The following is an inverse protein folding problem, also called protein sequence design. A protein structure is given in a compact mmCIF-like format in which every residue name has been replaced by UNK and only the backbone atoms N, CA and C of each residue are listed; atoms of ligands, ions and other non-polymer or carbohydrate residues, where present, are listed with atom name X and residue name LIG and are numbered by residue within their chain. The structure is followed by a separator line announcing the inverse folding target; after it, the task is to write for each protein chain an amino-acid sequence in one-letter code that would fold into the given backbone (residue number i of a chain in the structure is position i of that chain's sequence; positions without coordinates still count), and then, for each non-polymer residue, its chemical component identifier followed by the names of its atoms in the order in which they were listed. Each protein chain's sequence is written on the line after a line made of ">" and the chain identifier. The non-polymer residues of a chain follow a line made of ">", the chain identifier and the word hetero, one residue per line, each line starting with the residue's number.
data_IF_360999076213
#
_entry.id   IF_360999076213
#
_cell.length_a   1.000
_cell.length_b   1.000
_cell.length_c   1.000
_cell.angle_alpha   90.00
_cell.angle_beta   90.00
_cell.angle_gamma   90.00
#
_symmetry.space_group_name_H-M   'P 1'
#
loop_
_entity.id
_entity.type
_entity.pdbx_description
1 polymer ?
#
# COMPACT_ATOMS: atom_id res chain seq x y z
N UNK A 1 -1.01 11.16 21.68
CA UNK A 1 -0.50 9.53 22.02
C UNK A 1 -0.28 8.77 20.94
N UNK A 2 0.02 8.63 20.04
CA UNK A 2 -0.07 7.96 18.42
C UNK A 2 1.50 7.27 18.66
N UNK A 3 2.20 7.47 19.77
CA UNK A 3 3.89 7.16 19.06
C UNK A 3 4.54 5.77 19.77
N UNK A 4 3.74 5.03 20.50
CA UNK A 4 4.16 3.74 20.89
C UNK A 4 3.65 2.31 20.64
N UNK A 5 2.82 2.31 19.48
CA UNK A 5 2.19 0.87 19.23
C UNK A 5 3.28 0.75 18.13
N UNK A 6 4.54 1.10 17.25
CA UNK A 6 4.75 0.74 15.90
C UNK A 6 6.15 0.05 16.66
N UNK A 7 6.75 -0.42 17.60
CA UNK A 7 8.18 -0.58 17.86
C UNK A 7 8.53 -2.32 18.00
N UNK A 8 7.48 -3.25 17.61
CA UNK A 8 7.94 -4.57 18.47
C UNK A 8 7.05 -5.47 17.31
N UNK A 9 7.37 -5.08 15.71
CA UNK A 9 7.70 -6.56 15.02
C UNK A 9 9.10 -6.63 14.52
N UNK A 10 9.24 -7.94 15.13
CA UNK A 10 10.72 -7.96 15.03
C UNK A 10 11.10 -8.62 13.21
N UNK A 11 10.74 -7.97 12.52
CA UNK A 11 10.17 -7.92 10.85
C UNK A 11 11.89 -7.38 10.27
N UNK A 12 12.35 -8.59 9.55
CA UNK A 12 13.56 -8.49 8.73
C UNK A 12 13.13 -7.94 8.39
N UNK A 13 13.54 -6.37 7.64
CA UNK A 13 13.62 -5.38 6.68
C UNK A 13 14.57 -5.64 5.60
N UNK A 14 15.33 -6.77 5.69
CA UNK A 14 16.68 -6.83 4.71
C UNK A 14 15.88 -7.71 3.70
N UNK A 15 14.98 -9.11 4.07
CA UNK A 15 15.10 -10.22 2.80
C UNK A 15 12.95 -9.92 3.10
N UNK A 16 12.39 -8.86 2.18
CA UNK A 16 10.91 -9.00 2.56
C UNK A 16 10.58 -10.07 1.31
N UNK A 17 9.80 -11.03 1.37
CA UNK A 17 9.40 -12.52 0.59
C UNK A 17 7.86 -11.77 0.24
N UNK A 18 7.86 -11.47 -0.86
CA UNK A 18 6.29 -11.03 -1.32
C UNK A 18 5.64 -12.15 -2.08
N UNK A 19 4.08 -12.96 -1.39
CA UNK A 19 3.99 -13.77 -1.35
C UNK A 19 2.30 -13.76 -2.29
N UNK A 20 2.10 -14.46 -3.07
CA UNK A 20 1.09 -13.81 -4.18
C UNK A 20 0.42 -15.60 -4.64
N UNK A 21 -0.78 -15.21 -3.64
CA UNK A 21 -1.92 -16.44 -3.54
C UNK A 21 -2.80 -16.25 -5.23
N UNK A 22 -2.30 -16.78 -6.58
CA UNK A 22 -3.35 -17.42 -7.54
C UNK A 22 -3.51 -18.41 -7.69
N UNK A 23 -5.06 -18.42 -7.61
CA UNK A 23 -5.25 -19.89 -8.49
C UNK A 23 -5.06 -21.24 -6.81
N UNK A 24 -5.00 -20.36 -5.97
CA UNK A 24 -4.21 -21.74 -4.86
C UNK A 24 -3.01 -21.69 -4.78
N UNK A 25 -2.12 -21.70 -5.76
CA UNK A 25 -0.41 -21.36 -5.36
C UNK A 25 0.18 -20.39 -5.19
N UNK A 26 1.10 -20.57 -4.25
CA UNK A 26 2.12 -19.68 -3.47
C UNK A 26 2.91 -19.56 -4.36
N UNK A 27 2.99 -18.43 -4.82
CA UNK A 27 4.18 -17.63 -5.41
C UNK A 27 4.98 -16.90 -4.71
N UNK A 28 6.42 -17.05 -4.56
CA UNK A 28 7.17 -15.76 -3.30
C UNK A 28 8.12 -15.38 -5.06
N UNK A 29 7.83 -13.84 -5.03
CA UNK A 29 8.62 -13.25 -5.39
C UNK A 29 9.94 -12.42 -4.20
N UNK A 30 11.25 -12.68 -4.91
CA UNK A 30 11.73 -11.85 -3.69
C UNK A 30 12.26 -10.52 -3.59
N UNK A 31 12.26 -9.94 -2.68
CA UNK A 31 12.64 -8.44 -3.01
C UNK A 31 13.31 -7.94 -3.33
N UNK A 32 14.43 -9.03 -3.87
CA UNK A 32 15.59 -8.21 -5.28
C UNK A 32 14.93 -8.46 -6.47
N UNK A 33 13.66 -8.98 -6.77
CA UNK A 33 13.45 -9.48 -8.15
C UNK A 33 12.70 -7.96 -8.39
N UNK A 34 11.65 -7.58 -7.18
CA UNK A 34 11.02 -5.93 -7.27
C UNK A 34 12.09 -4.86 -7.29
N UNK A 35 13.12 -5.15 -6.54
CA UNK A 35 14.04 -4.16 -6.57
C UNK A 35 14.89 -3.69 -7.93
N UNK A 36 15.28 -4.83 -8.77
CA UNK A 36 15.67 -4.92 -9.85
C UNK A 36 14.77 -4.35 -10.99
N UNK A 37 13.76 -5.00 -11.05
CA UNK A 37 12.35 -4.39 -12.28
C UNK A 37 12.52 -3.21 -12.25
N UNK A 38 12.70 -2.89 -13.87
CA UNK A 38 13.00 -1.76 -14.55
C UNK A 38 11.61 -1.62 -15.82
N UNK A 39 11.73 -2.54 -16.62
CA UNK A 39 10.80 -2.86 -17.42
C UNK A 39 9.11 -3.06 -17.26
N UNK A 40 8.29 -2.78 -18.08
CA UNK A 40 6.58 -2.86 -17.78
C UNK A 40 6.30 -4.48 -17.53
N UNK A 41 7.72 -5.23 -18.37
CA UNK A 41 7.15 -6.98 -18.47
C UNK A 41 7.84 -7.27 -17.23
N UNK A 42 8.72 -6.85 -16.28
CA UNK A 42 8.73 -7.02 -15.31
C UNK A 42 8.30 -6.79 -14.57
N UNK A 43 7.38 -5.55 -14.18
CA UNK A 43 6.38 -4.79 -13.10
C UNK A 43 5.25 -5.42 -12.97
N UNK A 44 5.11 -5.85 -14.39
CA UNK A 44 3.50 -6.52 -14.44
C UNK A 44 3.64 -7.81 -13.79
N UNK A 45 4.87 -8.61 -13.51
CA UNK A 45 4.58 -9.65 -12.79
C UNK A 45 4.82 -9.98 -11.75
N UNK A 46 4.96 -8.69 -11.22
CA UNK A 46 4.74 -8.51 -9.33
C UNK A 46 3.89 -8.50 -8.91
N UNK A 47 3.40 -8.62 -7.60
CA UNK A 47 1.90 -8.45 -6.85
C UNK A 47 1.80 -7.49 -7.07
N UNK A 48 0.06 -7.34 -6.73
CA UNK A 48 -0.11 -5.55 -6.73
C UNK A 48 0.49 -4.55 -5.94
N UNK A 49 0.63 -4.76 -4.67
CA UNK A 49 1.14 -4.29 -3.70
C UNK A 49 2.27 -3.53 -4.12
N UNK A 50 3.17 -4.28 -4.35
CA UNK A 50 4.52 -4.37 -4.32
C UNK A 50 5.02 -3.57 -5.81
N UNK A 51 3.89 -3.95 -6.85
CA UNK A 51 3.81 -3.31 -7.87
C UNK A 51 3.41 -1.95 -8.03
N UNK A 52 2.79 -1.58 -7.65
CA UNK A 52 2.49 -0.07 -6.76
C UNK A 52 3.43 0.52 -5.98
N UNK A 53 4.26 -0.05 -5.33
CA UNK A 53 5.26 0.48 -4.54
C UNK A 53 6.56 0.68 -5.83
N UNK A 54 6.34 -0.31 -6.20
CA UNK A 54 7.52 -0.44 -7.26
C UNK A 54 7.51 1.25 -8.39
N UNK A 55 6.13 1.11 -9.07
CA UNK A 55 5.71 2.52 -9.82
C UNK A 55 6.10 3.69 -9.35
N UNK A 56 5.63 3.68 -7.69
CA UNK A 56 6.05 4.86 -7.75
C UNK A 56 7.31 5.34 -7.12
N UNK A 57 8.18 3.99 -6.86
CA UNK A 57 9.71 4.14 -6.68
C UNK A 57 10.18 4.72 -8.23
N UNK A 58 9.48 4.30 -9.59
CA UNK A 58 10.32 4.72 -10.83
C UNK A 58 9.85 5.97 -10.47
N UNK A 59 8.43 6.35 -10.70
CA UNK A 59 8.03 7.49 -11.18
C UNK A 59 9.05 8.93 -10.24
N UNK A 60 9.17 8.43 -8.55
CA UNK A 60 10.09 9.57 -8.03
C UNK A 60 11.49 9.57 -8.30
N UNK A 61 12.38 8.41 -8.92
CA UNK A 61 13.76 8.46 -9.12
C UNK A 61 14.03 9.48 -10.04
N UNK A 62 15.28 9.58 -10.05
CA UNK A 62 16.16 10.13 -11.18
C UNK A 62 15.60 10.11 -12.44
N UNK A 63 15.15 11.07 -13.26
CA UNK A 63 14.66 10.35 -14.74
C UNK A 63 13.15 9.95 -14.86
N UNK A 64 12.70 9.57 -14.19
CA UNK A 64 11.09 9.86 -13.78
C UNK A 64 10.65 10.88 -13.82
N UNK A 65 8.79 10.43 -13.44
CA UNK A 65 8.44 11.54 -13.37
C UNK A 65 8.47 12.96 -13.00
N UNK A 66 8.42 14.90 -13.54
CA UNK A 66 8.58 15.39 -13.20
C UNK A 66 7.74 15.85 -11.63
N UNK A 67 7.00 15.72 -11.92
CA UNK A 67 5.78 15.89 -11.28
C UNK A 67 5.28 15.42 -9.79
N UNK A 68 5.42 13.83 -10.12
CA UNK A 68 5.22 13.07 -9.13
C UNK A 68 6.75 12.99 -8.68
N UNK A 69 7.74 13.42 -8.65
CA UNK A 69 8.96 13.69 -8.09
C UNK A 69 8.68 14.91 -6.85
N UNK A 70 8.00 15.97 -7.61
CA UNK A 70 8.17 17.11 -6.63
C UNK A 70 7.13 16.89 -5.58
N UNK A 71 5.84 15.94 -5.61
CA UNK A 71 4.85 15.89 -4.31
C UNK A 71 5.58 15.98 -3.07
N UNK A 72 5.03 16.69 -2.36
CA UNK A 72 5.03 16.81 -1.21
C UNK A 72 3.91 16.37 -0.37
N UNK A 73 3.95 16.25 1.19
CA UNK A 73 2.76 15.96 2.38
C UNK A 73 1.50 17.03 2.17
N UNK A 74 1.94 18.48 1.45
CA UNK A 74 0.83 19.12 1.45
C UNK A 74 -0.08 19.23 0.03
N UNK A 75 1.17 18.93 -0.90
CA UNK A 75 0.21 18.48 -2.25
C UNK A 75 -0.42 17.00 -2.24
N UNK A 76 -0.30 16.11 -1.56
CA UNK A 76 -0.65 14.75 -1.53
C UNK A 76 -1.74 14.79 -0.60
N UNK A 77 -2.07 15.54 0.39
CA UNK A 77 -3.67 15.82 1.46
C UNK A 77 -4.41 16.40 0.09
N UNK A 78 -3.86 17.54 -0.56
CA UNK A 78 -5.27 18.08 -1.11
C UNK A 78 -5.85 16.96 -2.52
N UNK A 79 -4.85 16.43 -3.27
CA UNK A 79 -5.38 15.08 -4.00
C UNK A 79 -5.99 13.95 -3.80
N UNK A 80 -5.25 14.20 -2.30
CA UNK A 80 -6.06 12.93 -1.37
C UNK A 80 -7.76 13.26 -0.96
N UNK A 81 -8.03 14.45 -0.72
CA UNK A 81 -9.40 14.61 -0.32
C UNK A 81 -10.27 15.33 -1.67
N UNK A 82 -9.38 15.31 -2.93
CA UNK A 82 -10.52 15.37 -4.48
C UNK A 82 -10.76 13.83 -4.91
N UNK A 83 -9.97 12.90 -4.41
CA UNK A 83 -10.29 11.22 -4.69
C UNK A 83 -11.33 10.77 -3.58
N UNK A 84 -11.08 11.77 -2.40
CA UNK A 84 -12.49 11.18 -1.62
C UNK A 84 -13.60 11.66 -1.98
N UNK A 85 -13.80 13.05 -2.45
CA UNK A 85 -14.64 13.24 -3.14
C UNK A 85 -15.15 12.54 -4.01
N UNK A 86 -14.36 12.31 -5.33
CA UNK A 86 -14.55 11.28 -6.75
C UNK A 86 -15.51 10.13 -6.10
N UNK A 87 -14.74 9.22 -4.56
CA UNK A 87 -15.06 8.25 -4.39
C UNK A 87 -16.37 8.55 -4.39
N UNK A 88 -16.76 9.62 -3.14
CA UNK A 88 -18.31 9.70 -2.45
C UNK A 88 -19.34 9.98 -4.06
N UNK A 89 -18.93 10.81 -5.16
CA UNK A 89 -19.58 10.66 -6.18
C UNK A 89 -19.80 9.18 -7.37
N UNK A 90 -18.68 8.43 -7.29
CA UNK A 90 -19.12 7.28 -7.31
C UNK A 90 -20.21 6.03 -7.30
N UNK A 91 -19.72 6.92 -6.19
CA UNK A 91 -21.21 5.71 -4.89
C UNK A 91 -22.44 5.88 -5.10
N UNK A 92 -22.79 7.32 -5.00
CA UNK A 92 -23.82 8.28 -5.25
C UNK A 92 -24.25 7.75 -6.33
N UNK A 93 -23.59 7.77 -7.80
CA UNK A 93 -24.15 7.27 -9.11
C UNK A 93 -24.28 6.20 -9.97
N UNK A 94 -23.73 5.31 -8.01
CA UNK A 94 -23.86 3.53 -8.69
C UNK A 94 -22.70 3.34 -9.74
N UNK A 95 -21.57 3.94 -10.13
CA UNK A 95 -20.63 3.82 -10.84
C UNK A 95 -19.15 2.88 -10.42
N UNK A 96 -19.59 1.53 -10.05
CA UNK A 96 -18.81 0.69 -10.18
C UNK A 96 -17.69 0.75 -10.56
N UNK A 97 -17.62 0.81 -11.94
CA UNK A 97 -16.20 0.76 -13.20
C UNK A 97 -15.63 1.89 -12.47
N UNK A 98 -16.18 3.06 -12.20
CA UNK A 98 -15.16 4.90 -11.72
C UNK A 98 -14.66 4.43 -10.26
N UNK A 99 -15.83 3.31 -9.06
CA UNK A 99 -15.04 3.38 -8.16
C UNK A 99 -13.75 2.52 -8.19
N UNK A 100 -13.72 1.61 -8.38
CA UNK A 100 -12.36 0.80 -8.70
C UNK A 100 -11.25 1.81 -9.03
N UNK A 101 -11.10 2.76 -9.76
CA UNK A 101 -10.41 3.22 -10.11
C UNK A 101 -9.87 4.41 -9.31
N UNK A 102 -11.17 5.11 -8.89
CA UNK A 102 -10.81 6.29 -7.34
C UNK A 102 -10.16 5.52 -6.27
N UNK A 103 -10.48 4.36 -6.01
CA UNK A 103 -10.37 3.47 -5.12
C UNK A 103 -8.85 3.13 -4.93
N UNK A 104 -7.89 3.19 -6.03
CA UNK A 104 -7.00 3.03 -6.85
C UNK A 104 -6.17 4.26 -6.58
N UNK A 105 -6.77 4.92 -6.91
CA UNK A 105 -5.94 6.99 -6.83
C UNK A 105 -6.04 7.01 -5.09
N UNK A 106 -6.40 6.86 -4.60
CA UNK A 106 -6.67 6.98 -3.13
C UNK A 106 -5.63 5.96 -2.49
N UNK A 107 -5.24 4.74 -3.16
CA UNK A 107 -3.83 3.79 -2.64
C UNK A 107 -2.71 4.39 -3.41
N UNK A 108 -2.54 4.96 -4.29
CA UNK A 108 -1.32 5.95 -5.06
C UNK A 108 -1.05 6.53 -4.17
N UNK A 109 -1.79 7.96 -3.70
CA UNK A 109 -1.55 8.95 -2.68
C UNK A 109 -1.03 8.34 -1.30
N UNK A 110 -1.61 7.11 -1.12
CA UNK A 110 -1.48 6.39 0.61
C UNK A 110 0.26 6.39 0.00
N UNK A 111 0.91 5.57 -0.98
CA UNK A 111 1.96 4.93 -1.76
C UNK A 111 3.15 5.94 -1.30
N UNK A 112 2.30 7.09 -2.54
CA UNK A 112 3.51 8.09 -2.49
C UNK A 112 3.96 8.53 -1.02
N UNK A 113 2.35 9.01 -0.28
CA UNK A 113 3.20 9.47 1.44
C UNK A 113 3.83 8.22 1.74
N UNK A 114 3.75 7.05 2.02
CA UNK A 114 4.50 6.02 2.49
C UNK A 114 5.74 5.67 2.27
N UNK A 115 6.39 6.23 0.61
CA UNK A 115 7.32 6.09 0.36
C UNK A 115 8.44 7.82 0.31
N UNK A 116 7.43 8.49 0.43
CA UNK A 116 7.67 10.13 1.46
C UNK A 116 8.50 9.46 2.77
N UNK A 117 7.90 9.14 3.83
CA UNK A 117 7.80 8.69 5.35
C UNK A 117 9.27 7.56 4.92
N UNK A 118 9.52 6.65 4.26
CA UNK A 118 10.45 5.67 3.99
C UNK A 118 11.99 6.54 3.69
N UNK A 119 12.08 7.41 2.78
CA UNK A 119 12.96 8.77 2.60
C UNK A 119 13.15 9.76 3.92
N UNK A 120 12.29 9.77 4.53
CA UNK A 120 12.72 10.55 5.75
C UNK A 120 12.42 9.50 7.07
N UNK A 121 12.80 8.49 6.94
CA UNK A 121 12.90 7.03 8.09
C UNK A 121 11.97 7.26 8.94
N UNK A 122 10.78 7.87 8.85
CA UNK A 122 9.59 7.70 9.80
C UNK A 122 8.89 6.44 9.77
N UNK A 123 8.46 5.59 9.12
CA UNK A 123 7.34 4.73 8.77
C UNK A 123 7.50 4.28 7.30
N UNK A 124 7.32 2.84 7.27
CA UNK A 124 7.22 2.03 6.08
C UNK A 124 5.52 1.72 5.57
N UNK A 125 5.33 1.34 4.54
CA UNK A 125 4.30 0.91 4.12
C UNK A 125 3.62 -0.17 4.68
N UNK A 126 4.30 -1.18 5.17
CA UNK A 126 4.23 -2.56 6.18
C UNK A 126 3.66 -2.32 7.54
N UNK A 127 4.54 -1.52 7.59
CA UNK A 127 4.04 -0.41 9.10
C UNK A 127 2.70 0.09 9.20
N UNK A 128 2.22 0.79 8.13
CA UNK A 128 0.93 1.57 8.08
C UNK A 128 0.09 0.04 8.49
N UNK A 129 0.01 -0.85 6.96
CA UNK A 129 -1.02 -1.93 6.81
C UNK A 129 -1.37 -3.07 8.29
N UNK A 130 0.18 -3.03 8.81
CA UNK A 130 0.02 -4.19 10.36
C UNK A 130 -0.38 -3.03 10.89
N UNK A 131 0.11 -1.60 11.20
CA UNK A 131 -0.53 -0.85 12.55
C UNK A 131 -2.42 -0.88 12.23
N UNK A 132 -3.00 -0.65 11.19
CA UNK A 132 -4.58 -0.74 10.38
C UNK A 132 -5.08 -1.73 10.66
N UNK A 133 -4.38 -3.48 10.36
CA UNK A 133 -5.11 -4.66 10.94
C UNK A 133 -4.78 -4.87 12.73
N UNK A 134 -3.83 -4.50 12.77
CA UNK A 134 -3.89 -5.03 14.45
C UNK A 134 -4.93 -4.27 15.55
N UNK A 135 -4.77 -2.71 14.75
CA UNK A 135 -5.81 -2.23 15.43
C UNK A 135 -7.05 -2.41 15.26
N UNK A 136 -7.38 -3.09 14.04
CA UNK A 136 -8.77 -3.75 13.51
C UNK A 136 -8.86 -5.60 14.51
N UNK A 137 -7.80 -5.93 14.83
CA UNK A 137 -8.06 -6.83 15.31
C UNK A 137 -8.24 -7.01 17.11
N UNK A 138 -7.91 -6.00 17.05
CA UNK A 138 -7.79 -5.40 18.85
C UNK A 138 -9.57 -5.04 19.24
N UNK A 139 -9.51 -3.81 18.39
CA UNK A 139 -11.29 -3.44 18.20
C UNK A 139 -12.13 -4.40 18.17
N UNK A 140 -11.97 -5.79 18.05
CA UNK A 140 -12.78 -6.86 17.55
C UNK A 140 -12.33 -8.03 18.18
N UNK A 141 -12.40 -8.28 19.53
CA UNK A 141 -11.62 -9.13 20.45
C UNK A 141 -12.58 -10.61 20.55
N UNK A 142 -13.69 -10.23 20.38
CA UNK A 142 -15.03 -11.38 20.00
C UNK A 142 -14.92 -12.01 18.80
N UNK A 143 -14.52 -11.65 17.90
CA UNK A 143 -14.13 -12.16 16.47
C UNK A 143 -12.65 -12.75 16.32
N UNK A 144 -11.68 -12.07 17.01
CA UNK A 144 -10.38 -12.82 17.11
C UNK A 144 -9.80 -13.64 17.87
N UNK A 145 -10.27 -13.64 19.11
CA UNK A 145 -10.12 -14.62 20.75
C UNK A 145 -10.88 -15.66 20.46
N UNK A 146 -11.93 -15.81 20.50
CA UNK A 146 -13.07 -17.03 20.28
C UNK A 146 -11.87 -18.06 19.23
N UNK A 147 -11.87 -19.29 20.00
CA UNK A 147 -11.63 -20.74 19.31
C UNK A 147 -12.21 -21.44 17.98
N UNK A 148 -13.12 -20.09 17.84
CA UNK A 148 -13.80 -20.81 17.12
C UNK A 148 -13.10 -20.20 15.86
N UNK A 149 -13.37 -21.45 14.77
CA UNK A 149 -12.99 -21.37 13.39
C UNK A 149 -13.73 -20.19 12.72
N UNK A 150 -13.23 -19.30 12.54
CA UNK A 150 -14.28 -18.18 11.09
C UNK A 150 -14.70 -19.21 9.78
N UNK A 151 -16.01 -19.31 9.43
CA UNK A 151 -16.40 -20.05 8.89
C UNK A 151 -16.55 -19.32 7.32
N UNK A 152 -15.92 -19.81 6.51
CA UNK A 152 -16.02 -19.02 4.97
C UNK A 152 -17.76 -19.61 4.16
#
# INVERSE_FOLDING_TARGET
>A
MVQEAAENTNFDKSNINYIALEGGAAHVIGDRTVRKARHYSEIEKIIPLAKLRKVVEILRAPGGCPNDAAENWASIIEHFREETEEVAETVEKGDISNLCEELGDMMFNIMLMCHIAEQEKLFTIEEVISGSAEKMIRGHDKVFTTDQQVKF
#
